data_IF_131108321170
#
_entry.id   IF_131108321170
#
_cell.length_a   1.000
_cell.length_b   1.000
_cell.length_c   1.000
_cell.angle_alpha   90.00
_cell.angle_beta   90.00
_cell.angle_gamma   90.00
#
_symmetry.space_group_name_H-M   'P 1'
#
loop_
_entity.id
_entity.type
_entity.pdbx_description
1 polymer ?
#
# COMPACT_ATOMS: atom_id res chain seq x y z
N UNK A 1 11.55 30.10 30.06
CA UNK A 1 11.04 29.38 29.55
C UNK A 1 9.72 30.47 28.81
N UNK A 2 9.78 30.62 27.54
CA UNK A 2 8.95 31.26 26.82
C UNK A 2 7.65 30.56 26.86
N UNK A 3 6.61 31.00 27.41
CA UNK A 3 5.43 30.04 26.92
C UNK A 3 4.61 31.10 26.02
N UNK A 4 4.24 30.10 24.63
CA UNK A 4 3.84 30.63 23.70
C UNK A 4 2.54 30.22 23.80
N UNK A 5 1.83 31.31 24.39
CA UNK A 5 0.50 31.62 24.29
C UNK A 5 -0.74 32.16 23.44
N UNK A 6 -1.42 31.54 22.75
CA UNK A 6 -1.74 32.17 21.47
C UNK A 6 -3.19 32.77 22.20
N UNK A 7 -3.32 34.15 22.35
CA UNK A 7 -4.61 34.95 22.72
C UNK A 7 -5.67 34.94 21.88
N UNK A 8 -7.18 34.37 22.81
CA UNK A 8 -8.01 34.45 21.88
C UNK A 8 -8.98 35.47 21.05
N UNK A 9 -9.95 34.97 20.50
CA UNK A 9 -10.95 36.24 20.12
C UNK A 9 -11.15 37.03 20.67
N UNK A 10 -11.33 36.47 22.07
CA UNK A 10 -12.42 37.44 23.35
C UNK A 10 -11.33 38.78 23.96
N UNK A 11 -9.98 37.57 24.25
CA UNK A 11 -8.73 38.55 24.69
C UNK A 11 -8.30 40.00 23.73
N UNK A 12 -8.17 39.84 22.47
CA UNK A 12 -8.12 40.44 21.36
C UNK A 12 -8.83 41.53 21.32
N UNK A 13 -10.52 41.08 21.49
CA UNK A 13 -11.24 42.10 21.33
C UNK A 13 -11.50 43.35 22.93
N UNK A 14 -10.99 42.46 24.35
CA UNK A 14 -10.86 43.15 25.13
C UNK A 14 -9.56 44.38 25.02
N UNK A 15 -8.16 43.72 24.32
CA UNK A 15 -7.59 44.71 23.83
C UNK A 15 -7.83 46.25 23.20
N UNK A 16 -8.77 46.28 22.28
CA UNK A 16 -9.33 46.75 21.24
C UNK A 16 -10.42 47.63 22.01
N UNK A 17 -11.02 47.31 23.05
CA UNK A 17 -12.28 47.95 23.41
C UNK A 17 -11.28 48.76 24.91
N UNK A 18 -10.39 48.23 25.43
CA UNK A 18 -10.00 49.26 26.19
C UNK A 18 -9.01 50.40 25.83
N UNK A 19 -8.60 49.91 24.49
CA UNK A 19 -8.27 51.31 24.13
C UNK A 19 -8.89 52.32 23.58
N UNK A 20 -10.31 52.08 23.01
CA UNK A 20 -11.53 52.73 22.27
C UNK A 20 -11.55 53.48 23.91
N UNK A 21 -11.87 53.33 24.72
CA UNK A 21 -12.04 53.23 25.77
C UNK A 21 -10.82 54.82 26.62
N UNK A 22 -9.69 54.55 25.46
CA UNK A 22 -8.93 55.57 25.91
C UNK A 22 -7.65 55.13 26.87
N UNK A 23 -7.19 53.88 27.23
CA UNK A 23 -6.17 53.19 28.08
C UNK A 23 -4.83 53.31 27.27
N UNK A 24 -3.77 53.82 28.27
CA UNK A 24 -2.55 53.69 27.38
C UNK A 24 -1.90 52.06 27.61
N UNK A 25 -1.16 51.59 26.80
CA UNK A 25 -0.73 50.18 27.15
C UNK A 25 -0.34 49.45 27.97
N UNK A 26 0.48 50.67 28.88
CA UNK A 26 0.53 49.79 30.28
C UNK A 26 -0.40 49.52 30.50
N UNK A 27 -1.40 50.40 30.78
CA UNK A 27 -3.25 50.05 31.92
C UNK A 27 -3.23 48.64 31.24
N UNK A 28 -3.75 48.98 30.34
CA UNK A 28 -4.06 47.64 28.91
C UNK A 28 -3.46 46.30 29.50
N UNK A 29 -1.69 46.50 29.53
CA UNK A 29 -0.93 45.27 30.24
C UNK A 29 -1.34 44.74 31.36
N UNK A 30 -1.51 45.80 32.64
CA UNK A 30 -1.58 45.70 33.65
C UNK A 30 -3.47 44.93 34.14
N UNK A 31 -3.98 45.67 33.21
CA UNK A 31 -5.40 45.28 33.80
C UNK A 31 -5.73 43.86 32.56
N UNK A 32 -5.01 43.50 31.63
CA UNK A 32 -5.24 42.21 31.03
C UNK A 32 -3.99 41.04 31.65
N UNK A 33 -3.49 41.48 32.32
CA UNK A 33 -1.97 40.87 32.62
C UNK A 33 -1.53 40.47 31.45
N UNK A 34 -1.17 40.89 30.62
CA UNK A 34 -0.54 40.36 29.22
C UNK A 34 0.64 41.05 29.10
N UNK A 35 1.82 41.00 28.54
CA UNK A 35 3.38 41.89 28.15
C UNK A 35 2.72 42.94 27.27
N UNK A 36 3.44 43.92 27.26
CA UNK A 36 3.35 45.31 26.84
C UNK A 36 3.82 45.08 25.25
N UNK A 37 4.36 44.26 24.97
CA UNK A 37 4.56 43.67 23.21
C UNK A 37 3.69 43.14 23.25
N UNK A 38 2.88 41.90 23.25
CA UNK A 38 1.70 41.64 23.55
C UNK A 38 0.56 42.50 23.10
N UNK A 39 0.04 43.43 23.50
CA UNK A 39 -0.69 44.34 23.91
C UNK A 39 -0.21 45.07 22.12
N UNK A 40 1.27 45.77 22.07
CA UNK A 40 0.91 46.95 21.40
C UNK A 40 1.45 45.53 19.64
N UNK A 41 1.45 44.32 19.70
CA UNK A 41 1.68 43.49 18.51
C UNK A 41 0.20 43.26 18.09
N UNK A 42 -1.21 43.28 19.03
CA UNK A 42 -2.39 43.41 18.76
C UNK A 42 -3.11 44.47 18.43
N UNK A 43 -2.34 45.39 18.65
CA UNK A 43 -3.01 47.09 18.43
C UNK A 43 -2.48 47.51 17.15
N UNK A 44 -1.17 47.40 16.95
CA UNK A 44 -0.53 47.30 14.99
C UNK A 44 -1.25 46.43 14.18
N UNK A 45 -1.28 45.35 14.75
CA UNK A 45 -1.93 44.24 13.80
C UNK A 45 -3.98 44.92 13.19
N UNK A 46 -4.34 45.19 14.35
CA UNK A 46 -5.80 45.38 14.25
C UNK A 46 -5.53 46.90 13.50
N UNK A 47 -4.86 47.60 13.90
CA UNK A 47 -4.68 49.12 13.22
C UNK A 47 -4.06 48.99 11.25
N UNK A 48 -3.61 47.88 11.35
CA UNK A 48 -3.21 47.72 9.49
C UNK A 48 -4.39 46.08 8.93
N UNK A 49 -4.47 45.42 9.92
CA UNK A 49 -5.77 43.92 9.03
C UNK A 49 -6.90 44.71 9.56
N UNK A 50 -7.19 45.35 10.29
CA UNK A 50 -8.86 45.38 10.96
C UNK A 50 -9.69 44.04 11.30
N UNK A 51 -8.63 43.42 11.78
CA UNK A 51 -9.05 41.76 11.89
C UNK A 51 -8.83 41.59 13.03
N UNK A 52 -9.73 40.52 14.18
CA UNK A 52 -9.63 40.38 15.13
C UNK A 52 -9.13 38.70 15.23
N UNK A 53 -9.22 38.38 13.69
CA UNK A 53 -8.83 36.87 13.46
C UNK A 53 -7.38 36.56 13.27
N UNK A 54 -7.10 35.40 13.19
CA UNK A 54 -6.06 34.60 13.09
C UNK A 54 -5.50 34.41 11.70
N UNK A 55 -4.84 35.50 11.05
CA UNK A 55 -5.00 34.87 9.37
C UNK A 55 -4.07 33.62 9.56
N UNK A 56 -4.60 32.90 8.80
CA UNK A 56 -4.42 31.47 8.43
C UNK A 56 -2.86 31.48 8.18
N UNK A 57 -1.95 30.48 8.61
CA UNK A 57 -0.57 30.37 7.85
C UNK A 57 -0.72 30.11 6.49
N UNK A 58 0.21 30.64 5.59
CA UNK A 58 0.07 31.03 4.02
C UNK A 58 0.79 28.94 4.29
N UNK A 59 0.08 27.91 3.15
CA UNK A 59 0.70 26.52 3.23
C UNK A 59 2.07 26.66 2.35
N UNK A 60 3.18 26.45 2.76
CA UNK A 60 4.59 25.99 2.02
C UNK A 60 4.23 25.48 0.21
N UNK A 61 4.58 25.60 -0.52
CA UNK A 61 4.46 25.34 -1.83
C UNK A 61 5.01 23.80 -1.23
N UNK A 62 4.35 23.13 -2.33
CA UNK A 62 4.53 21.63 -1.86
C UNK A 62 5.41 21.08 -3.34
N UNK A 63 6.69 20.30 -3.04
CA UNK A 63 7.76 19.93 -3.93
C UNK A 63 6.93 19.28 -5.22
N UNK A 64 5.93 18.77 -4.76
CA UNK A 64 4.86 17.76 -5.39
C UNK A 64 3.93 18.86 -6.13
N UNK A 65 3.68 18.94 -6.85
CA UNK A 65 2.86 19.65 -7.27
C UNK A 65 2.00 18.58 -8.24
N UNK A 66 0.61 18.71 -8.58
CA UNK A 66 -0.22 18.50 -8.99
C UNK A 66 -0.04 17.36 -10.01
N UNK A 67 0.37 18.48 -11.36
CA UNK A 67 1.43 17.45 -12.40
C UNK A 67 2.24 16.27 -12.32
N UNK A 68 3.08 16.69 -11.12
CA UNK A 68 4.19 15.89 -10.89
C UNK A 68 3.61 14.60 -10.11
N UNK A 69 2.54 14.65 -9.14
CA UNK A 69 1.74 13.63 -8.68
C UNK A 69 0.68 12.45 -9.79
N UNK A 70 0.51 13.32 -10.91
CA UNK A 70 -0.39 12.63 -11.78
C UNK A 70 0.41 11.78 -12.55
N UNK A 71 1.71 12.64 -13.27
CA UNK A 71 2.59 11.56 -13.94
C UNK A 71 3.14 10.40 -12.94
N UNK A 72 3.49 10.59 -11.61
CA UNK A 72 3.75 9.30 -11.19
C UNK A 72 2.63 8.70 -10.71
N UNK A 73 1.47 8.55 -10.29
CA UNK A 73 0.26 8.12 -10.52
C UNK A 73 0.09 7.33 -11.88
N UNK A 74 0.16 8.07 -13.03
CA UNK A 74 0.19 7.05 -14.33
C UNK A 74 1.21 6.33 -14.86
N UNK A 75 2.48 6.21 -13.68
CA UNK A 75 3.13 5.45 -14.22
C UNK A 75 3.12 4.17 -13.31
N UNK A 76 3.06 4.00 -12.25
CA UNK A 76 2.33 3.73 -11.07
C UNK A 76 1.84 2.20 -11.18
N UNK A 77 0.48 3.25 -12.42
CA UNK A 77 -1.17 2.23 -12.65
C UNK A 77 -0.04 1.23 -13.90
N UNK A 78 0.78 1.66 -14.79
CA UNK A 78 1.48 0.96 -15.42
C UNK A 78 2.64 -0.29 -14.82
N UNK A 79 3.22 0.51 -14.36
CA UNK A 79 4.71 -0.13 -13.97
C UNK A 79 4.28 -0.50 -12.13
N UNK A 80 3.69 -0.79 -11.70
CA UNK A 80 3.54 -0.91 -10.07
C UNK A 80 4.77 -1.60 -9.61
N UNK A 81 6.08 -1.99 -10.01
CA UNK A 81 6.82 -2.13 -9.57
C UNK A 81 7.96 -1.06 -9.39
N UNK A 82 7.55 -0.25 -9.77
CA UNK A 82 8.78 1.10 -10.25
C UNK A 82 9.55 1.45 -9.07
N UNK A 83 10.48 1.55 -8.62
CA UNK A 83 11.51 1.84 -7.52
C UNK A 83 11.05 3.45 -7.09
N UNK A 84 10.44 3.95 -5.73
CA UNK A 84 10.06 4.75 -5.54
C UNK A 84 11.03 6.11 -5.58
N UNK A 85 12.40 5.24 -5.77
CA UNK A 85 13.95 6.42 -5.69
C UNK A 85 13.95 6.79 -7.37
N UNK A 86 13.44 6.49 -7.78
CA UNK A 86 13.65 7.22 -9.79
C UNK A 86 12.84 8.46 -9.37
N UNK A 87 11.43 8.40 -8.98
CA UNK A 87 11.06 9.86 -9.20
C UNK A 87 11.45 10.67 -7.83
N UNK A 88 12.29 10.19 -6.64
CA UNK A 88 12.83 10.89 -5.60
C UNK A 88 14.08 11.66 -6.10
N UNK A 89 14.58 10.63 -6.91
CA UNK A 89 16.01 11.63 -8.04
C UNK A 89 15.63 13.11 -8.33
N UNK A 90 14.10 12.44 -9.79
CA UNK A 90 13.43 13.35 -10.70
C UNK A 90 12.96 14.22 -10.10
N UNK A 91 12.41 13.98 -9.04
CA UNK A 91 11.77 15.91 -8.40
C UNK A 91 12.82 16.17 -7.39
N UNK A 92 14.03 16.29 -7.66
CA UNK A 92 14.82 15.94 -6.68
C UNK A 92 14.31 16.30 -4.72
N UNK A 93 14.03 15.39 -4.83
CA UNK A 93 13.35 15.26 -3.12
C UNK A 93 13.47 13.73 -2.44
N UNK A 94 13.05 13.42 -1.32
CA UNK A 94 13.40 12.43 -0.17
C UNK A 94 12.30 11.47 -0.80
N UNK A 95 12.70 10.32 -0.81
CA UNK A 95 11.87 8.82 -1.34
C UNK A 95 10.80 8.66 -0.54
N UNK A 96 10.62 9.78 1.04
CA UNK A 96 9.62 9.59 1.73
C UNK A 96 8.10 11.01 1.54
N UNK A 97 8.78 11.77 0.52
CA UNK A 97 7.94 12.65 -0.08
C UNK A 97 6.98 12.11 -1.53
N UNK A 98 7.90 11.07 -1.94
CA UNK A 98 7.18 10.17 -3.01
C UNK A 98 6.24 9.57 -2.44
N UNK A 99 6.39 8.38 -1.43
CA UNK A 99 5.62 7.69 -0.93
C UNK A 99 4.25 8.17 -0.43
N UNK A 100 4.81 9.60 0.48
CA UNK A 100 3.71 9.99 0.91
C UNK A 100 2.81 11.04 -0.11
N UNK A 101 3.20 11.68 -1.35
CA UNK A 101 2.15 11.67 -2.42
C UNK A 101 1.62 10.26 -2.83
N UNK A 102 2.25 9.23 -3.32
CA UNK A 102 1.20 7.99 -3.74
C UNK A 102 0.42 7.73 -2.61
N UNK A 103 0.32 7.74 -1.36
CA UNK A 103 -0.70 7.66 -0.14
C UNK A 103 -1.84 8.29 0.04
N UNK A 104 -1.58 9.70 -0.40
CA UNK A 104 -2.84 10.69 -0.84
C UNK A 104 -3.65 10.13 -2.27
N UNK A 105 -2.87 10.01 -3.26
CA UNK A 105 -3.24 9.22 -4.19
C UNK A 105 -3.92 8.22 -3.98
N UNK A 106 -4.11 7.33 -2.74
CA UNK A 106 -4.59 6.20 -2.73
C UNK A 106 -3.79 4.94 -3.43
N UNK A 107 -3.07 5.16 -3.60
CA UNK A 107 -1.39 4.05 -4.23
C UNK A 107 -0.88 3.57 -2.79
N UNK A 108 -0.89 2.36 -2.23
CA UNK A 108 -0.43 1.85 -1.27
C UNK A 108 1.10 0.56 -1.60
N UNK A 109 2.34 0.54 -0.90
CA UNK A 109 2.72 -0.33 -0.90
C UNK A 109 2.12 -1.44 -0.58
N UNK A 110 2.24 -2.71 -1.20
CA UNK A 110 1.80 -3.92 -0.82
C UNK A 110 2.63 -4.89 -1.36
N UNK A 111 2.19 -6.45 -0.91
CA UNK A 111 3.36 -7.71 -1.54
C UNK A 111 1.98 -8.34 -2.98
N UNK A 112 2.92 -8.08 -4.11
CA UNK A 112 2.05 -9.30 -4.93
C UNK A 112 1.60 -10.44 -4.60
N UNK A 113 0.84 -10.79 -5.19
CA UNK A 113 -0.11 -11.80 -5.53
C UNK A 113 1.28 -13.16 -6.04
N UNK A 114 1.41 -13.91 -5.84
CA UNK A 114 1.69 -15.36 -6.65
C UNK A 114 0.98 -15.67 -7.49
N UNK A 115 0.20 -15.74 -8.38
CA UNK A 115 -0.34 -17.31 -9.26
C UNK A 115 0.34 -17.74 -10.54
N UNK A 116 -0.21 -18.78 -11.21
CA UNK A 116 -0.64 -19.24 -12.23
C UNK A 116 -0.74 -18.34 -13.24
N UNK A 117 -0.88 -17.87 -14.12
CA UNK A 117 -1.63 -17.47 -15.20
C UNK A 117 -2.57 -17.88 -16.19
N UNK A 118 -3.80 -18.00 -16.03
CA UNK A 118 -5.04 -18.50 -16.07
C UNK A 118 -5.13 -17.84 -17.48
N UNK A 119 -5.46 -19.37 -18.59
CA UNK A 119 -5.70 -18.65 -19.65
C UNK A 119 -7.63 -18.59 -19.82
N UNK A 120 -8.27 -17.94 -20.58
CA UNK A 120 -9.85 -17.49 -20.86
C UNK A 120 -10.40 -19.48 -20.27
N UNK A 121 -9.89 -19.86 -21.47
CA UNK A 121 -10.30 -21.76 -21.13
C UNK A 121 -9.93 -22.17 -20.28
N UNK A 122 -8.61 -21.92 -19.72
CA UNK A 122 -8.62 -22.92 -18.47
C UNK A 122 -9.59 -22.09 -16.98
N UNK A 123 -9.96 -20.59 -17.00
CA UNK A 123 -10.68 -20.22 -16.40
C UNK A 123 -12.55 -20.44 -16.53
N UNK A 124 -12.66 -20.91 -18.06
CA UNK A 124 -13.90 -21.74 -18.31
C UNK A 124 -14.20 -22.97 -18.09
N UNK A 125 -13.12 -23.41 -18.37
CA UNK A 125 -12.94 -25.29 -17.63
C UNK A 125 -13.73 -25.62 -16.40
N UNK A 126 -12.63 -24.48 -15.12
CA UNK A 126 -12.60 -24.70 -13.91
C UNK A 126 -13.74 -24.34 -13.46
N UNK A 127 -14.53 -23.24 -14.00
CA UNK A 127 -15.70 -22.90 -13.68
C UNK A 127 -17.12 -24.47 -13.51
N UNK A 128 -16.73 -24.56 -15.33
CA UNK A 128 -17.98 -25.90 -15.47
C UNK A 128 -17.44 -27.02 -14.68
N UNK A 129 -15.67 -27.17 -14.08
CA UNK A 129 -15.59 -28.54 -13.32
C UNK A 129 -16.64 -28.07 -11.94
N UNK A 130 -16.14 -27.02 -11.36
CA UNK A 130 -16.72 -26.39 -9.78
C UNK A 130 -18.87 -26.58 -10.03
N UNK A 131 -19.12 -26.30 -11.21
CA UNK A 131 -20.36 -26.46 -11.54
C UNK A 131 -20.76 -28.18 -11.61
N UNK A 132 -20.37 -28.53 -12.53
CA UNK A 132 -21.01 -29.83 -12.85
C UNK A 132 -20.41 -31.01 -11.62
N UNK A 133 -19.56 -30.59 -10.43
CA UNK A 133 -19.57 -31.31 -9.30
C UNK A 133 -19.66 -30.50 -7.86
N UNK A 134 -20.31 -29.40 -8.19
CA UNK A 134 -21.07 -29.23 -7.17
C UNK A 134 -21.64 -30.08 -5.78
N UNK A 135 -22.70 -30.67 -6.37
CA UNK A 135 -23.65 -31.58 -4.99
C UNK A 135 -22.71 -32.90 -5.22
N UNK A 136 -21.31 -33.24 -5.84
CA UNK A 136 -20.82 -34.16 -5.83
C UNK A 136 -20.36 -35.46 -4.73
N UNK A 137 -20.36 -36.22 -3.70
CA UNK A 137 -19.61 -36.80 -2.67
C UNK A 137 -18.53 -37.06 -3.09
N UNK A 138 -17.78 -35.88 -2.44
CA UNK A 138 -16.65 -36.17 -2.49
C UNK A 138 -15.07 -37.42 -1.79
N UNK A 139 -16.16 -37.58 -0.70
CA UNK A 139 -15.99 -38.62 0.77
C UNK A 139 -15.59 -40.03 -0.10
N UNK A 140 -15.88 -40.46 -1.19
CA UNK A 140 -15.16 -41.65 -1.72
C UNK A 140 -14.47 -41.46 -2.92
N UNK A 141 -13.55 -39.92 -2.81
CA UNK A 141 -12.70 -40.06 -3.69
C UNK A 141 -11.07 -39.72 -3.44
N UNK A 142 -10.32 -40.29 -4.17
CA UNK A 142 -8.58 -40.16 -3.11
C UNK A 142 -7.88 -38.94 -4.22
N UNK A 143 -7.79 -37.89 -3.85
CA UNK A 143 -7.52 -36.89 -4.38
C UNK A 143 -5.49 -37.23 -4.75
N UNK A 144 -4.79 -37.14 -5.80
CA UNK A 144 -3.24 -37.56 -5.84
C UNK A 144 -2.53 -36.16 -6.16
N UNK A 145 -1.42 -36.15 -5.92
CA UNK A 145 -0.74 -35.36 -6.58
C UNK A 145 0.93 -35.36 -6.67
N UNK A 146 1.75 -34.19 -7.71
CA UNK A 146 2.84 -34.55 -7.88
C UNK A 146 3.60 -32.93 -7.68
N UNK A 147 4.37 -32.74 -6.05
CA UNK A 147 4.84 -31.47 -5.75
C UNK A 147 6.18 -31.60 -5.78
N UNK A 148 6.43 -30.46 -6.75
CA UNK A 148 7.60 -29.84 -6.78
C UNK A 148 8.20 -29.04 -5.49
N UNK A 149 9.28 -29.39 -4.67
CA UNK A 149 10.02 -28.18 -3.53
C UNK A 149 10.76 -27.70 -4.05
N UNK A 150 10.57 -26.30 -4.70
CA UNK A 150 11.82 -25.66 -5.39
C UNK A 150 12.37 -23.90 -4.41
N UNK A 151 13.42 -24.25 -4.24
CA UNK A 151 14.55 -23.31 -3.71
C UNK A 151 13.63 -21.93 -4.81
N UNK A 152 13.46 -20.65 -4.03
CA UNK A 152 13.13 -19.38 -4.17
C UNK A 152 14.37 -18.62 -3.98
N UNK A 153 15.34 -17.77 -5.27
CA UNK A 153 16.22 -17.00 -4.97
C UNK A 153 15.35 -15.62 -5.01
N UNK A 154 13.94 -15.41 -5.41
CA UNK A 154 13.59 -14.17 -5.28
C UNK A 154 12.72 -13.93 -3.95
N UNK A 155 14.02 -12.82 -3.18
CA UNK A 155 13.15 -12.47 -1.50
C UNK A 155 11.95 -11.25 -1.69
N UNK A 156 11.86 -10.87 -0.74
CA UNK A 156 10.50 -10.44 -0.71
C UNK A 156 10.12 -9.78 -1.54
N UNK A 157 9.36 -9.14 -2.32
CA UNK A 157 8.89 -7.94 -3.65
C UNK A 157 7.69 -7.41 -2.73
N UNK A 158 7.97 -6.21 -3.52
CA UNK A 158 6.43 -5.56 -3.09
C UNK A 158 6.46 -4.32 -4.30
N UNK A 159 4.89 -3.99 -4.39
CA UNK A 159 4.70 -3.28 -5.20
C UNK A 159 3.62 -2.06 -5.10
N UNK A 160 3.37 -0.99 -5.65
CA UNK A 160 2.79 0.16 -5.81
C UNK A 160 1.79 -0.34 -6.34
N UNK A 161 0.64 -0.25 -5.57
CA UNK A 161 -1.14 -0.39 -6.16
C UNK A 161 -2.67 0.11 -5.76
N UNK A 162 -3.49 0.71 -6.21
CA UNK A 162 -4.62 0.94 -5.34
C UNK A 162 -5.12 -0.20 -4.28
N UNK A 163 -6.15 0.02 -3.78
CA UNK A 163 -6.91 -1.65 -3.06
C UNK A 163 -7.92 -2.11 -3.70
N UNK A 164 -7.95 -3.31 -3.28
CA UNK A 164 -8.89 -4.37 -4.11
C UNK A 164 -8.45 -4.46 -5.34
N UNK A 165 -7.25 -4.28 -6.29
CA UNK A 165 -6.62 -4.35 -8.04
C UNK A 165 -6.07 -5.65 -7.43
N UNK A 166 -6.10 -6.66 -6.62
CA UNK A 166 -4.56 -7.59 -5.84
C UNK A 166 -4.65 -8.36 -7.05
N UNK A 167 -5.34 -9.07 -7.88
CA UNK A 167 -5.45 -10.39 -8.83
C UNK A 167 -5.36 -9.76 -10.20
N UNK A 168 -5.24 -8.16 -10.03
CA UNK A 168 -5.19 -7.70 -12.02
C UNK A 168 -3.74 -7.98 -12.36
N UNK A 169 -3.78 -9.00 -14.17
CA UNK A 169 -2.63 -9.35 -14.23
C UNK A 169 -1.16 -8.49 -14.30
N UNK A 170 -1.84 -7.07 -13.95
CA UNK A 170 -0.43 -6.51 -13.73
C UNK A 170 0.65 -6.83 -11.96
N UNK A 171 -0.61 -6.87 -11.17
CA UNK A 171 -0.19 -6.68 -9.94
C UNK A 171 0.25 -8.24 -9.64
N UNK A 172 0.12 -9.44 -10.09
CA UNK A 172 0.70 -10.48 -10.21
C UNK A 172 1.98 -11.06 -10.53
N UNK A 173 2.82 -11.90 -9.88
CA UNK A 173 4.17 -12.46 -10.07
C UNK A 173 3.78 -13.80 -10.51
N UNK A 174 4.41 -13.78 -12.01
CA UNK A 174 4.17 -15.49 -12.26
C UNK A 174 4.67 -16.16 -11.07
N UNK A 175 4.18 -17.66 -11.22
CA UNK A 175 5.62 -18.70 -10.04
C UNK A 175 6.70 -18.80 -10.48
N UNK A 176 7.57 -18.16 -10.65
CA UNK A 176 8.98 -18.11 -11.07
C UNK A 176 9.94 -18.77 -9.76
N UNK A 177 10.42 -19.84 -10.36
CA UNK A 177 10.90 -20.98 -8.72
C UNK A 177 12.30 -20.95 -9.57
N UNK A 178 13.24 -21.41 -8.76
CA UNK A 178 14.57 -21.05 -9.64
C UNK A 178 15.18 -22.13 -10.30
N UNK A 179 15.31 -23.12 -10.12
CA UNK A 179 15.41 -24.36 -10.28
C UNK A 179 16.67 -24.74 -10.07
N UNK A 180 17.44 -24.27 -8.38
CA UNK A 180 18.63 -24.76 -8.09
C UNK A 180 18.14 -25.78 -7.02
N UNK A 181 17.24 -26.02 -6.69
CA UNK A 181 16.67 -27.34 -5.28
C UNK A 181 15.58 -27.17 -5.91
N UNK A 182 15.40 -28.73 -6.36
CA UNK A 182 14.15 -29.75 -6.35
C UNK A 182 14.14 -30.91 -6.15
N UNK A 183 13.29 -30.90 -4.88
CA UNK A 183 12.57 -32.28 -4.82
C UNK A 183 10.87 -32.33 -4.39
N UNK A 184 10.73 -33.46 -5.52
CA UNK A 184 9.55 -34.31 -6.14
C UNK A 184 9.02 -34.76 -5.04
N UNK A 185 7.81 -34.88 -4.97
CA UNK A 185 7.28 -35.90 -3.98
C UNK A 185 5.94 -36.11 -4.69
N UNK A 186 5.19 -36.89 -4.74
CA UNK A 186 3.93 -37.75 -4.91
C UNK A 186 3.09 -37.95 -3.23
N UNK A 187 2.01 -37.57 -3.42
CA UNK A 187 1.02 -37.83 -1.99
C UNK A 187 -0.03 -38.50 -2.52
N UNK A 188 -1.06 -38.67 -2.03
CA UNK A 188 -2.76 -38.89 -1.81
C UNK A 188 -3.39 -38.55 -0.91
N UNK A 189 -4.27 -38.12 -0.82
CA UNK A 189 -5.54 -37.74 0.30
C UNK A 189 -6.89 -37.96 0.08
N UNK A 190 -7.70 -38.81 0.94
CA UNK A 190 -8.71 -38.88 0.98
C UNK A 190 -9.48 -38.53 2.23
N UNK A 191 -11.22 -38.70 2.34
CA UNK A 191 -11.67 -37.78 3.22
C UNK A 191 -11.32 -38.35 4.30
N UNK A 192 -10.68 -39.58 4.52
CA UNK A 192 -10.40 -40.11 6.25
C UNK A 192 -8.76 -39.48 6.16
N UNK A 193 -8.41 -38.59 5.46
CA UNK A 193 -6.61 -37.56 5.84
C UNK A 193 -5.99 -38.19 4.75
N UNK A 194 -4.83 -37.84 5.44
CA UNK A 194 -3.62 -37.70 4.41
C UNK A 194 -3.29 -39.13 4.22
N UNK A 195 -2.63 -39.24 3.12
CA UNK A 195 -1.78 -41.04 2.84
C UNK A 195 -0.55 -40.61 2.72
N UNK A 196 0.32 -41.55 2.14
CA UNK A 196 1.58 -41.61 2.45
C UNK A 196 2.14 -40.19 1.15
N UNK A 197 3.51 -39.92 1.85
CA UNK A 197 4.07 -38.53 1.27
C UNK A 197 5.56 -39.51 0.89
N UNK A 198 5.51 -39.68 -0.36
CA UNK A 198 6.85 -40.37 -1.08
C UNK A 198 7.40 -39.44 -2.23
N UNK A 199 8.90 -39.95 -1.68
CA UNK A 199 9.78 -38.85 -2.46
C UNK A 199 10.20 -39.43 -3.80
N UNK A 200 10.27 -38.88 -5.12
CA UNK A 200 10.20 -39.35 -6.06
C UNK A 200 11.80 -38.85 -6.77
N UNK A 201 12.59 -39.99 -6.73
CA UNK A 201 14.16 -39.21 -7.16
C UNK A 201 14.13 -38.95 -8.64
N UNK A 202 15.03 -37.69 -8.38
CA UNK A 202 15.17 -37.51 -9.98
C UNK A 202 15.81 -38.40 -10.79
N UNK A 203 15.33 -38.56 -11.87
CA UNK A 203 15.24 -39.78 -13.10
C UNK A 203 17.00 -39.19 -13.16
N UNK A 204 18.16 -39.87 -13.33
CA UNK A 204 19.33 -39.27 -14.13
C UNK A 204 18.63 -40.34 -15.62
N UNK A 205 19.10 -39.00 -16.92
CA UNK A 205 18.53 -39.39 -18.43
C UNK A 205 18.58 -40.50 -18.75
N UNK A 206 18.40 -42.08 -19.00
CA UNK A 206 18.28 -42.63 -19.58
C UNK A 206 18.04 -44.39 -18.94
N UNK A 207 16.80 -44.40 -18.56
CA UNK A 207 16.28 -45.70 -19.10
C UNK A 207 14.79 -45.79 -18.09
N UNK A 208 13.91 -46.26 -19.59
CA UNK A 208 12.27 -46.13 -19.30
C UNK A 208 11.79 -47.87 -18.91
N UNK A 209 11.52 -47.87 -17.00
CA UNK A 209 10.37 -48.66 -16.60
C UNK A 209 9.60 -47.79 -15.57
N UNK A 210 8.58 -47.12 -16.15
CA UNK A 210 7.55 -47.61 -15.56
C UNK A 210 6.01 -47.31 -16.46
N UNK A 211 5.26 -48.37 -16.96
CA UNK A 211 4.01 -49.07 -17.67
C UNK A 211 3.40 -47.98 -16.45
N UNK A 212 2.79 -47.17 -15.89
CA UNK A 212 1.41 -46.51 -15.67
C UNK A 212 0.31 -46.64 -16.85
N UNK A 213 -0.52 -47.29 -16.58
CA UNK A 213 -1.85 -47.83 -17.80
C UNK A 213 -2.05 -46.22 -17.71
N UNK A 214 -1.94 -45.84 -19.01
CA UNK A 214 -2.68 -44.31 -19.00
C UNK A 214 -4.04 -44.49 -19.01
N UNK A 215 -4.74 -44.60 -18.02
CA UNK A 215 -6.16 -44.46 -17.77
C UNK A 215 -6.76 -42.92 -17.21
N UNK A 216 -6.78 -41.93 -18.68
CA UNK A 216 -7.51 -41.05 -19.17
C UNK A 216 -7.88 -40.24 -17.62
N UNK A 217 -7.33 -39.69 -16.54
CA UNK A 217 -7.43 -38.62 -15.82
C UNK A 217 -7.12 -37.37 -16.00
N UNK A 218 -8.33 -36.54 -16.02
CA UNK A 218 -8.61 -35.14 -16.58
C UNK A 218 -7.37 -34.29 -15.86
N UNK A 219 -6.84 -33.48 -16.55
CA UNK A 219 -6.18 -32.14 -16.77
C UNK A 219 -7.07 -31.22 -15.92
N UNK A 220 -6.45 -30.80 -14.56
CA UNK A 220 -7.09 -29.78 -13.74
C UNK A 220 -6.17 -28.30 -14.25
#
# INVERSE_FOLDING_TARGET
>A
MSQHRNLSVVERSSIINLRDSGLNISEISRELNMSRNTVKLWLRRFDSEGSLERMPRMPQPSILTQERVQRMVSVYEQHPFTPTRLFAEEFDCTAQTIRNGLRRAGIRNRKPAKKILLTEAHKTARVRFARDYRDFDFSRVIFTDEKSFKSSQIGRRHLWRVNNTRYEPRNVLPNNESGRVVVNMWAWMSAAGPGELVYIPEEQQGQPTWSCCKTQCCLL
#
